data_IF_558257070050
#
_entry.id   IF_558257070050
#
_cell.length_a   1.000
_cell.length_b   1.000
_cell.length_c   1.000
_cell.angle_alpha   90.00
_cell.angle_beta   90.00
_cell.angle_gamma   90.00
#
_symmetry.space_group_name_H-M   'P 1'
#
loop_
_entity.id
_entity.type
_entity.pdbx_description
1 polymer ?
#
# COMPACT_ATOMS: atom_id res chain seq x y z
N UNK A 1 3.92 -9.34 0.47
CA UNK A 1 4.41 -8.11 -0.58
C UNK A 1 5.33 -7.24 0.09
N UNK A 2 5.96 -6.59 -0.34
CA UNK A 2 7.16 -5.19 -0.48
C UNK A 2 6.19 -3.95 -0.66
N UNK A 3 6.87 -3.44 0.83
CA UNK A 3 6.32 -2.19 1.46
C UNK A 3 6.18 -1.33 0.22
N UNK A 4 7.38 -1.44 -0.24
CA UNK A 4 7.85 -0.55 -1.11
C UNK A 4 6.80 -0.31 -2.48
N UNK A 5 6.13 -1.53 -3.30
CA UNK A 5 5.28 -1.34 -4.20
C UNK A 5 3.77 -1.22 -3.30
N UNK A 6 3.60 -0.49 -2.96
CA UNK A 6 2.45 0.10 -2.20
C UNK A 6 2.51 1.64 -2.65
N UNK A 7 1.94 2.38 -2.41
CA UNK A 7 1.21 3.63 -2.16
C UNK A 7 1.61 4.16 -0.84
N UNK A 8 2.16 4.97 -0.42
CA UNK A 8 2.23 5.21 1.35
C UNK A 8 1.65 6.56 1.38
N UNK A 9 0.79 6.50 2.84
CA UNK A 9 -0.35 7.36 3.31
C UNK A 9 0.51 8.28 4.29
N UNK A 10 1.74 8.19 4.31
CA UNK A 10 2.65 8.87 5.60
C UNK A 10 4.40 9.27 4.63
N UNK A 11 4.10 9.77 3.61
CA UNK A 11 5.34 10.12 2.56
C UNK A 11 5.47 11.59 3.09
N UNK A 12 6.37 12.14 3.25
CA UNK A 12 6.79 13.26 3.03
C UNK A 12 6.03 14.02 2.39
N UNK A 13 5.23 14.90 2.93
CA UNK A 13 4.06 15.84 2.04
C UNK A 13 4.25 17.44 2.12
N UNK A 14 5.37 17.09 1.12
CA UNK A 14 6.35 18.75 1.22
C UNK A 14 5.96 19.46 -0.12
N UNK A 15 4.58 18.72 -1.08
CA UNK A 15 4.28 19.00 -2.33
C UNK A 15 3.09 18.60 -2.53
N UNK A 16 1.95 19.20 -3.33
CA UNK A 16 0.79 18.56 -3.59
C UNK A 16 1.02 17.31 -4.98
N UNK A 17 2.41 16.90 -4.60
CA UNK A 17 2.83 15.24 -4.95
C UNK A 17 1.89 14.27 -4.83
N UNK A 18 1.65 14.44 -3.34
CA UNK A 18 1.29 13.14 -2.25
C UNK A 18 0.01 13.31 -3.01
N UNK A 19 -0.56 14.01 -2.56
CA UNK A 19 -2.08 14.48 -3.26
C UNK A 19 -2.04 13.69 -4.45
N UNK A 20 -1.53 14.54 -5.72
CA UNK A 20 -1.87 13.49 -6.71
C UNK A 20 -1.39 12.49 -7.04
N UNK A 21 -0.59 11.51 -5.97
CA UNK A 21 -0.47 10.09 -6.08
C UNK A 21 -1.90 9.61 -5.73
N UNK A 22 -2.65 10.06 -4.36
CA UNK A 22 -3.47 9.41 -3.94
C UNK A 22 -4.85 9.33 -4.77
N UNK A 23 -4.67 11.32 -5.06
CA UNK A 23 -5.89 10.87 -6.51
C UNK A 23 -6.09 10.32 -7.72
N UNK A 24 -4.66 9.66 -8.36
CA UNK A 24 -4.59 8.68 -9.33
C UNK A 24 -4.93 7.41 -8.82
N UNK A 25 -4.68 6.54 -7.85
CA UNK A 25 -5.17 5.41 -6.91
C UNK A 25 -6.59 5.87 -6.56
N UNK A 26 -6.91 6.50 -6.25
CA UNK A 26 -8.64 6.76 -5.98
C UNK A 26 -9.48 7.00 -7.12
N UNK A 27 -8.86 7.20 -8.54
CA UNK A 27 -8.97 7.47 -9.77
C UNK A 27 -9.37 5.97 -10.16
N UNK A 28 -8.59 5.33 -9.81
CA UNK A 28 -8.58 3.45 -10.41
C UNK A 28 -9.83 2.75 -9.97
N UNK A 29 -10.32 3.26 -9.36
CA UNK A 29 -11.21 2.93 -8.33
C UNK A 29 -13.02 3.08 -8.80
N UNK A 30 -12.69 3.77 -10.25
CA UNK A 30 -13.67 4.91 -10.76
C UNK A 30 -14.14 6.11 -10.09
N UNK A 31 -13.06 6.65 -9.18
CA UNK A 31 -13.78 7.98 -8.91
C UNK A 31 -13.51 9.31 -9.59
N UNK A 32 -14.15 10.23 -9.90
CA UNK A 32 -14.07 11.37 -10.80
C UNK A 32 -13.18 12.30 -9.96
N UNK A 33 -12.58 12.95 -10.76
CA UNK A 33 -11.57 14.10 -10.53
C UNK A 33 -11.54 14.58 -9.22
N UNK A 34 -12.89 15.72 -9.24
CA UNK A 34 -13.45 16.31 -7.80
C UNK A 34 -13.60 15.08 -6.72
N UNK A 35 -14.36 14.12 -6.60
CA UNK A 35 -14.22 13.31 -5.61
C UNK A 35 -12.71 12.48 -4.93
N UNK A 36 -11.97 12.48 -6.16
CA UNK A 36 -10.48 11.70 -5.97
C UNK A 36 -10.06 13.21 -4.96
N UNK A 37 -9.73 14.32 -5.42
CA UNK A 37 -8.96 15.09 -5.08
C UNK A 37 -9.48 15.52 -3.92
N UNK A 38 -11.03 15.85 -3.47
CA UNK A 38 -11.58 15.84 -1.90
C UNK A 38 -10.76 14.93 -0.71
N UNK A 39 -11.05 13.32 -1.30
CA UNK A 39 -10.39 12.24 -0.59
C UNK A 39 -9.35 12.64 -0.48
N UNK A 40 -8.18 12.86 -1.69
CA UNK A 40 -6.87 13.16 -1.21
C UNK A 40 -6.26 14.07 -0.21
N UNK A 41 -6.95 15.24 -0.20
CA UNK A 41 -6.86 16.65 0.88
C UNK A 41 -7.24 15.96 1.76
N UNK A 42 -8.85 15.58 1.84
CA UNK A 42 -9.41 15.24 3.18
C UNK A 42 -8.29 14.40 3.80
N UNK A 43 -7.23 13.62 3.50
CA UNK A 43 -6.04 12.28 3.82
C UNK A 43 -5.53 13.27 4.05
N UNK A 44 -4.77 14.21 3.77
CA UNK A 44 -3.60 15.41 4.23
C UNK A 44 -3.93 16.22 5.83
N UNK A 45 -4.83 16.38 5.57
CA UNK A 45 -5.49 17.21 6.55
C UNK A 45 -5.90 16.46 8.13
N UNK A 46 -6.12 15.13 7.70
CA UNK A 46 -6.38 14.00 8.50
C UNK A 46 -5.23 13.92 9.64
N UNK A 47 -3.92 14.14 8.56
CA UNK A 47 -2.55 13.77 9.25
C UNK A 47 -1.43 14.94 9.45
N UNK A 48 -2.16 15.75 8.69
CA UNK A 48 -1.03 17.10 9.10
C UNK A 48 -1.41 17.66 10.90
N UNK A 49 -0.20 18.44 11.41
CA UNK A 49 -0.07 18.78 12.61
C UNK A 49 -0.80 20.37 12.71
N UNK A 50 -1.26 20.85 11.99
CA UNK A 50 -1.78 21.76 11.70
C UNK A 50 -3.39 22.39 11.29
N UNK A 51 -4.31 23.24 11.47
CA UNK A 51 -6.04 23.01 11.48
C UNK A 51 -6.27 24.24 10.22
N UNK A 52 -5.14 24.05 9.29
CA UNK A 52 -5.14 24.70 7.96
C UNK A 52 -5.72 24.00 6.90
N UNK A 53 -6.88 24.08 7.00
CA UNK A 53 -7.84 23.39 5.66
C UNK A 53 -7.58 23.30 4.27
N UNK A 54 -7.39 22.55 3.45
CA UNK A 54 -7.48 22.85 2.24
C UNK A 54 -8.59 22.94 1.53
N UNK A 55 -8.37 23.07 0.25
CA UNK A 55 -9.75 23.85 -0.31
C UNK A 55 -10.82 22.82 -0.52
N UNK A 56 -10.37 21.33 -0.72
CA UNK A 56 -11.70 20.32 -1.18
C UNK A 56 -11.16 19.21 0.42
N UNK A 57 -10.74 19.77 1.30
CA UNK A 57 -10.03 19.35 2.39
C UNK A 57 -11.20 19.05 3.86
N UNK A 58 -10.33 18.51 4.98
CA UNK A 58 -11.61 18.42 6.23
C UNK A 58 -10.44 18.47 7.30
N UNK A 59 -10.63 19.34 8.27
CA UNK A 59 -10.57 19.81 9.75
C UNK A 59 -11.21 19.30 10.71
N UNK A 60 -10.94 19.40 11.94
CA UNK A 60 -11.36 19.07 13.22
C UNK A 60 -12.65 19.95 13.29
N UNK A 61 -12.97 21.12 12.59
CA UNK A 61 -14.18 21.87 12.46
C UNK A 61 -15.19 20.83 11.57
N UNK A 62 -15.07 20.34 10.56
CA UNK A 62 -15.70 19.43 9.60
C UNK A 62 -16.10 18.00 10.25
N UNK A 63 -15.26 17.82 11.01
CA UNK A 63 -14.82 16.53 11.95
C UNK A 63 -16.52 16.75 13.11
N UNK A 64 -16.17 17.90 13.37
CA UNK A 64 -17.17 17.78 14.63
C UNK A 64 -18.71 18.05 13.78
N UNK A 65 -18.53 18.51 13.18
CA UNK A 65 -19.97 19.19 12.01
C UNK A 65 -21.02 17.97 12.03
N UNK A 66 -20.52 16.96 11.78
CA UNK A 66 -20.54 15.07 11.85
C UNK A 66 -20.79 14.57 12.83
N UNK A 67 -20.10 15.30 13.71
CA UNK A 67 -20.32 14.17 15.25
C UNK A 67 -19.26 13.43 15.22
N UNK A 68 -18.31 13.61 14.76
CA UNK A 68 -17.00 12.20 14.48
C UNK A 68 -15.50 13.51 14.71
N UNK A 69 -15.51 14.01 15.76
CA UNK A 69 -14.44 14.93 16.14
C UNK A 69 -13.30 14.10 16.74
N UNK A 70 -13.44 12.88 17.81
CA UNK A 70 -12.75 11.56 18.18
C UNK A 70 -12.05 11.11 17.20
N UNK A 71 -12.38 11.31 15.85
CA UNK A 71 -11.84 10.28 14.74
C UNK A 71 -10.54 10.60 14.15
N UNK A 72 -10.31 12.30 13.86
CA UNK A 72 -9.12 13.00 13.41
C UNK A 72 -8.17 12.80 14.24
N UNK A 73 -6.90 12.56 13.78
CA UNK A 73 -5.92 12.83 14.93
C UNK A 73 -4.70 13.93 14.52
N UNK A 74 -4.31 14.60 13.24
CA UNK A 74 -3.59 15.08 13.08
C UNK A 74 -2.17 14.83 13.52
N UNK A 75 -2.02 12.87 12.77
CA UNK A 75 -0.74 12.90 13.24
C UNK A 75 -0.71 11.86 11.99
N UNK A 76 0.32 11.10 11.15
CA UNK A 76 0.32 10.42 10.45
C UNK A 76 0.21 9.34 11.01
N UNK A 77 -0.83 8.26 10.51
CA UNK A 77 -1.36 6.91 10.17
C UNK A 77 -0.59 6.18 10.86
N UNK A 78 -0.93 5.58 11.72
CA UNK A 78 -0.67 4.01 12.10
C UNK A 78 -0.93 2.55 11.28
N UNK A 79 -2.18 2.33 10.18
CA UNK A 79 -1.95 1.48 9.64
C UNK A 79 -3.30 2.27 8.35
N UNK A 80 -3.27 1.50 7.35
CA UNK A 80 -3.79 1.73 6.16
C UNK A 80 -5.18 1.33 6.37
N UNK A 81 -6.06 0.83 7.44
CA UNK A 81 -7.35 0.91 7.59
C UNK A 81 -7.73 2.23 8.28
N UNK A 82 -6.95 2.74 8.82
CA UNK A 82 -7.10 4.26 9.74
C UNK A 82 -7.81 4.99 8.29
N UNK A 83 -7.54 4.92 7.31
CA UNK A 83 -7.78 5.29 5.91
C UNK A 83 -9.92 5.97 6.17
N UNK A 84 -10.40 4.39 7.01
CA UNK A 84 -11.45 4.68 7.01
C UNK A 84 -11.87 5.62 8.09
N UNK A 85 -11.36 6.24 8.82
CA UNK A 85 -11.74 7.63 9.79
C UNK A 85 -11.57 8.86 8.74
N UNK A 86 -11.01 8.78 7.50
CA UNK A 86 -10.73 10.03 7.29
C UNK A 86 -12.19 10.19 6.33
N UNK A 87 -12.87 11.50 6.36
CA UNK A 87 -13.99 12.10 6.33
C UNK A 87 -14.44 11.43 4.51
N UNK A 88 -15.45 11.08 4.38
CA UNK A 88 -16.00 10.67 3.09
C UNK A 88 -15.31 8.93 2.67
N UNK A 89 -14.06 8.69 3.24
CA UNK A 89 -13.30 7.93 2.83
C UNK A 89 -14.72 6.11 3.19
N UNK A 90 -14.91 6.30 4.40
CA UNK A 90 -15.72 5.47 4.57
C UNK A 90 -17.04 4.54 4.03
N UNK A 91 -17.44 6.52 3.73
CA UNK A 91 -19.08 6.48 2.67
C UNK A 91 -18.36 6.22 1.17
N UNK A 92 -17.55 6.04 0.70
CA UNK A 92 -17.02 5.75 -0.72
C UNK A 92 -16.75 3.85 -0.92
N UNK A 93 -18.31 3.35 -1.08
CA UNK A 93 -18.23 2.09 -0.92
C UNK A 93 -16.99 1.10 -2.53
N UNK A 94 -16.76 1.94 -3.54
CA UNK A 94 -15.98 1.46 -4.31
C UNK A 94 -15.12 1.04 -4.19
N UNK A 95 -14.38 1.85 -2.58
CA UNK A 95 -13.01 2.04 -2.13
C UNK A 95 -12.74 0.28 -1.07
N UNK A 96 -13.86 -0.03 -0.58
CA UNK A 96 -13.77 -1.44 0.60
C UNK A 96 -14.51 -2.36 -0.23
N UNK A 97 -14.78 -2.23 -1.32
CA UNK A 97 -15.48 -3.77 -2.25
C UNK A 97 -14.53 -5.08 -2.06
N UNK A 98 -14.47 -5.65 -2.89
CA UNK A 98 -13.76 -7.07 -3.33
C UNK A 98 -12.38 -6.52 -3.63
N UNK A 99 -11.64 -5.65 -4.09
CA UNK A 99 -10.38 -5.48 -4.06
C UNK A 99 -10.33 -4.76 -3.20
N UNK A 100 -9.91 -4.03 -1.62
CA UNK A 100 -10.04 -2.84 -0.83
C UNK A 100 -8.61 -1.96 -1.06
N UNK A 101 -8.82 -0.93 -0.68
CA UNK A 101 -8.20 0.10 -1.29
C UNK A 101 -6.80 0.03 -0.37
N UNK A 102 -7.29 -0.78 0.63
CA UNK A 102 -5.70 -0.74 1.86
C UNK A 102 -5.11 -1.73 1.42
N UNK A 103 -5.29 -2.93 0.10
CA UNK A 103 -3.94 -3.94 -0.37
C UNK A 103 -3.30 -2.91 -0.84
N UNK A 104 -3.67 -1.63 -1.63
CA UNK A 104 -2.79 -0.92 -2.13
C UNK A 104 -1.59 0.16 -1.73
N UNK A 105 -2.18 0.15 -0.02
CA UNK A 105 -2.05 1.25 1.13
C UNK A 105 -0.88 0.61 1.68
N UNK A 106 0.40 1.98 2.55
CA UNK A 106 1.19 1.54 3.30
C UNK A 106 1.31 2.50 4.37
N UNK A 107 1.30 2.16 5.49
CA UNK A 107 2.12 3.93 6.40
C UNK A 107 3.43 3.36 6.60
N UNK A 108 4.03 3.08 5.93
CA UNK A 108 5.56 3.30 6.04
C UNK A 108 6.55 4.51 5.50
N UNK A 109 6.76 5.21 6.33
CA UNK A 109 7.55 6.66 5.39
C UNK A 109 7.88 6.26 4.89
N UNK A 110 7.79 5.66 3.31
CA UNK A 110 9.44 5.81 2.65
C UNK A 110 9.16 6.80 1.50
N UNK A 111 10.22 7.73 1.06
CA UNK A 111 10.31 8.22 -0.31
C UNK A 111 10.33 7.22 -1.64
N UNK A 112 10.65 5.81 -1.53
CA UNK A 112 11.43 4.76 -2.66
C UNK A 112 10.13 4.37 -2.80
N UNK A 113 9.61 4.41 -3.85
CA UNK A 113 8.88 3.41 -4.49
C UNK A 113 9.51 2.04 -5.45
N UNK A 114 9.42 1.21 -5.47
CA UNK A 114 9.97 -0.39 -6.40
C UNK A 114 9.19 -0.77 -6.87
N UNK A 115 8.87 -0.21 -8.70
CA UNK A 115 7.93 -0.79 -9.81
C UNK A 115 8.04 -2.37 -9.97
N UNK A 116 8.99 -3.06 -9.71
CA UNK A 116 9.33 -4.71 -9.47
C UNK A 116 8.08 -5.50 -9.01
N UNK A 117 7.64 -4.72 -7.88
CA UNK A 117 7.06 -5.63 -6.57
C UNK A 117 5.42 -5.02 -6.69
N UNK A 118 5.90 -3.95 -7.16
CA UNK A 118 4.00 -2.93 -6.91
C UNK A 118 2.93 -3.90 -8.09
N UNK A 119 1.66 -3.81 -7.97
CA UNK A 119 1.13 -3.95 -8.83
C UNK A 119 0.37 -2.55 -10.03
N UNK A 120 -0.71 -3.13 -10.50
CA UNK A 120 -0.95 -2.29 -11.35
C UNK A 120 -1.48 -0.82 -11.11
N UNK A 121 -2.28 -0.72 -9.94
CA UNK A 121 -2.60 -0.05 -9.15
C UNK A 121 -1.80 1.34 -8.92
N UNK A 122 -0.85 0.81 -8.07
CA UNK A 122 0.37 1.52 -7.61
C UNK A 122 1.10 2.11 -8.63
N UNK A 123 1.45 1.36 -9.53
CA UNK A 123 2.12 1.70 -10.49
C UNK A 123 1.13 2.73 -11.34
N UNK A 124 0.17 3.00 -11.30
CA UNK A 124 -1.09 4.23 -11.98
C UNK A 124 -0.51 5.14 -10.75
N UNK A 125 -0.47 5.34 -9.27
CA UNK A 125 -0.73 6.14 -8.76
C UNK A 125 0.76 7.16 -8.67
N UNK A 126 1.75 5.72 -8.46
CA UNK A 126 2.95 6.45 -8.84
C UNK A 126 3.50 7.19 -10.07
N UNK A 127 3.26 6.32 -10.99
CA UNK A 127 4.25 6.73 -11.96
C UNK A 127 2.83 7.43 -13.08
N UNK A 128 1.93 8.18 -12.94
CA UNK A 128 0.80 8.30 -13.80
C UNK A 128 0.48 7.62 -15.48
N UNK A 129 0.60 6.66 -15.19
CA UNK A 129 0.78 5.44 -16.30
C UNK A 129 -0.70 5.28 -16.45
N UNK A 130 -1.28 5.03 -17.71
CA UNK A 130 -2.53 4.95 -18.23
C UNK A 130 -2.81 3.27 -17.26
N UNK A 131 -4.13 2.80 -17.05
CA UNK A 131 -4.33 1.43 -16.40
C UNK A 131 -3.94 0.43 -17.54
N UNK A 132 -4.16 0.53 -18.74
CA UNK A 132 -3.58 -0.65 -19.98
C UNK A 132 -2.31 -1.15 -19.43
N UNK A 133 -1.49 -0.02 -19.84
CA UNK A 133 0.13 -0.10 -19.87
C UNK A 133 0.61 -0.54 -18.51
N UNK A 134 -0.28 0.00 -17.58
CA UNK A 134 0.52 -0.80 -15.97
C UNK A 134 0.29 -2.43 -15.97
N UNK A 135 -1.13 -2.60 -16.54
CA UNK A 135 -1.55 -4.08 -16.44
C UNK A 135 -0.32 -4.97 -17.61
N UNK A 136 -0.12 -4.33 -18.61
CA UNK A 136 0.68 -5.17 -19.41
C UNK A 136 2.16 -5.16 -19.60
N UNK A 137 2.88 -3.91 -18.02
CA UNK A 137 3.85 -4.16 -17.62
C UNK A 137 4.08 -5.40 -16.25
N UNK A 138 2.55 -5.05 -15.84
CA UNK A 138 2.58 -6.69 -14.47
C UNK A 138 2.49 -7.91 -15.05
N UNK A 139 2.19 -8.00 -16.27
CA UNK A 139 2.16 -9.28 -16.96
C UNK A 139 3.34 -9.68 -17.80
N UNK A 140 3.55 -8.52 -18.04
CA UNK A 140 5.46 -8.81 -18.86
C UNK A 140 6.17 -9.50 -17.78
N UNK A 141 6.16 -8.47 -16.29
CA UNK A 141 7.08 -8.92 -15.24
C UNK A 141 6.92 -10.55 -14.69
N UNK A 142 5.38 -10.96 -14.85
CA UNK A 142 5.42 -12.22 -14.27
C UNK A 142 5.80 -13.09 -15.19
N UNK A 143 6.00 -12.61 -16.40
CA UNK A 143 6.25 -13.60 -17.47
C UNK A 143 8.08 -13.81 -17.29
N UNK A 144 8.47 -13.15 -16.76
CA UNK A 144 10.19 -12.66 -16.59
C UNK A 144 10.58 -12.01 -18.07
N UNK A 145 9.91 -11.26 -18.37
CA UNK A 145 10.09 -10.65 -19.97
C UNK A 145 11.00 -9.25 -19.82
N UNK A 146 10.91 -8.82 -18.25
CA UNK A 146 11.53 -7.76 -18.47
C UNK A 146 12.49 -7.88 -16.98
N UNK A 147 13.99 -7.67 -17.69
CA UNK A 147 15.31 -7.36 -16.98
C UNK A 147 15.55 -6.28 -16.52
N UNK A 148 15.08 -4.80 -16.90
CA UNK A 148 14.90 -3.90 -16.50
C UNK A 148 13.49 -2.86 -16.59
N UNK A 149 12.98 -2.31 -15.27
CA UNK A 149 11.89 -1.48 -15.35
C UNK A 149 12.20 -0.02 -15.59
N UNK A 150 13.43 0.08 -14.89
CA UNK A 150 13.77 1.39 -14.76
C UNK A 150 13.09 2.37 -16.02
N UNK A 151 13.70 1.79 -17.46
CA UNK A 151 12.90 2.84 -18.96
C UNK A 151 11.80 2.95 -18.31
N UNK A 152 10.98 2.16 -17.99
CA UNK A 152 9.39 2.27 -18.01
C UNK A 152 8.55 3.09 -17.31
N UNK A 153 9.23 3.62 -16.01
CA UNK A 153 9.08 4.47 -15.12
C UNK A 153 9.05 5.78 -15.26
N UNK A 154 9.98 6.15 -16.89
CA UNK A 154 10.46 8.09 -17.65
C UNK A 154 9.62 7.61 -18.90
N UNK A 155 8.81 6.70 -19.55
CA UNK A 155 8.83 6.93 -20.53
C UNK A 155 7.14 7.66 -20.88
N UNK A 156 6.49 7.95 -19.70
CA UNK A 156 5.03 8.64 -19.60
C UNK A 156 5.18 10.14 -20.44
N UNK A 157 6.09 10.56 -20.70
CA UNK A 157 6.26 12.31 -21.41
C UNK A 157 5.91 13.27 -20.57
N UNK A 158 5.49 12.70 -19.13
CA UNK A 158 5.31 14.17 -18.03
C UNK A 158 6.58 14.29 -17.34
N UNK A 159 7.14 15.40 -17.91
CA UNK A 159 8.45 16.04 -17.33
C UNK A 159 8.64 15.47 -16.19
N UNK A 160 9.44 15.31 -15.31
CA UNK A 160 10.04 14.83 -14.02
C UNK A 160 9.54 15.62 -13.09
N UNK A 161 8.40 15.71 -12.68
CA UNK A 161 8.49 16.77 -11.29
C UNK A 161 9.18 16.36 -10.38
N UNK A 162 9.98 14.99 -10.45
CA UNK A 162 10.59 14.93 -8.76
C UNK A 162 12.22 14.77 -8.89
N UNK A 163 12.82 15.05 -9.79
CA UNK A 163 14.14 14.50 -10.41
C UNK A 163 14.24 12.72 -10.23
N UNK A 164 13.52 12.23 -11.21
CA UNK A 164 13.24 10.90 -10.98
C UNK A 164 14.32 9.63 -10.77
N UNK A 165 15.05 9.86 -10.51
CA UNK A 165 16.73 8.99 -9.75
C UNK A 165 16.04 8.95 -8.63
N UNK A 166 15.64 9.93 -7.58
CA UNK A 166 15.36 9.60 -6.21
C UNK A 166 14.39 9.38 -6.09
N UNK A 167 13.14 8.34 -6.52
CA UNK A 167 12.06 8.04 -6.11
C UNK A 167 11.77 6.88 -6.17
N UNK A 168 12.38 6.41 -7.46
CA UNK A 168 12.21 4.79 -7.90
C UNK A 168 13.37 4.10 -7.51
N UNK A 169 13.52 2.80 -6.72
CA UNK A 169 14.20 1.56 -6.58
C UNK A 169 13.88 0.29 -7.07
N UNK A 170 14.92 -0.06 -7.31
CA UNK A 170 14.76 -1.17 -7.67
C UNK A 170 15.27 -2.70 -6.48
N UNK A 171 15.80 -2.19 -5.63
CA UNK A 171 16.05 -2.80 -4.43
C UNK A 171 14.48 -2.92 -3.88
N UNK A 172 14.71 -4.47 -2.57
CA UNK A 172 13.38 -4.53 -1.83
C UNK A 172 13.69 -3.64 -0.71
N UNK A 173 13.07 -3.40 0.02
CA UNK A 173 12.79 -3.13 1.24
C UNK A 173 13.11 -3.83 1.82
N UNK A 174 13.70 -3.41 3.86
CA UNK A 174 13.67 -4.76 4.55
C UNK A 174 12.19 -4.40 5.27
N UNK A 175 11.32 -4.18 4.72
CA UNK A 175 9.54 -4.55 5.62
C UNK A 175 8.73 -5.21 4.43
N UNK A 176 8.00 -6.04 4.90
CA UNK A 176 7.07 -6.99 4.24
C UNK A 176 5.93 -7.07 4.62
N UNK A 177 4.92 -7.41 4.01
CA UNK A 177 3.59 -7.86 4.40
C UNK A 177 3.41 -8.85 4.37
N UNK A 178 2.97 -9.93 4.89
CA UNK A 178 2.59 -11.49 5.08
C UNK A 178 1.51 -11.92 4.93
N UNK A 179 0.27 -11.97 3.92
CA UNK A 179 -0.51 -12.67 3.89
C UNK A 179 -1.23 -13.93 4.41
N UNK A 180 -1.76 -14.19 5.45
CA UNK A 180 -2.19 -15.93 5.87
C UNK A 180 -3.64 -15.71 5.53
N UNK A 181 -3.77 -17.10 4.87
CA UNK A 181 -5.36 -17.12 4.39
C UNK A 181 -5.22 -19.00 4.72
N UNK A 182 -6.51 -19.01 5.75
CA UNK A 182 -6.36 -20.87 5.75
C UNK A 182 -7.75 -20.85 4.06
N UNK A 183 -7.57 -22.26 3.48
CA UNK A 183 -8.42 -22.41 2.44
C UNK A 183 -9.94 -21.91 2.69
N UNK A 184 -10.69 -21.41 1.98
CA UNK A 184 -11.95 -20.98 2.56
C UNK A 184 -12.53 -20.11 3.25
N UNK A 185 -11.36 -19.42 3.85
CA UNK A 185 -11.64 -17.99 5.17
C UNK A 185 -11.75 -17.05 3.99
N UNK A 186 -13.02 -16.69 4.45
CA UNK A 186 -13.36 -14.83 4.22
C UNK A 186 -12.26 -13.76 5.00
N UNK A 187 -10.99 -14.75 6.08
CA UNK A 187 -10.86 -13.56 6.87
C UNK A 187 -9.13 -14.20 6.73
N UNK A 188 -8.40 -13.64 7.32
CA UNK A 188 -7.09 -13.86 6.76
C UNK A 188 -6.41 -12.76 8.12
N UNK A 189 -5.19 -13.15 8.14
CA UNK A 189 -3.87 -12.49 9.39
C UNK A 189 -2.92 -12.14 8.05
N UNK A 190 -2.63 -10.28 8.51
CA UNK A 190 -1.49 -9.96 7.79
C UNK A 190 -0.68 -9.56 8.42
N UNK A 191 0.50 -9.67 8.70
CA UNK A 191 1.61 -9.76 9.67
C UNK A 191 2.43 -8.58 8.48
N UNK A 192 3.57 -7.24 9.32
CA UNK A 192 4.13 -6.45 9.08
C UNK A 192 5.56 -7.38 9.23
N UNK A 193 6.24 -7.35 8.65
CA UNK A 193 7.52 -8.31 9.14
C UNK A 193 8.31 -7.40 8.50
N UNK A 194 9.71 -6.76 9.47
CA UNK A 194 10.78 -6.26 9.21
C UNK A 194 11.78 -7.24 9.12
N UNK A 195 12.57 -7.38 8.36
CA UNK A 195 14.08 -7.79 8.37
C UNK A 195 15.05 -7.20 8.84
N UNK A 196 15.78 -7.65 9.86
CA UNK A 196 16.82 -7.25 10.66
C UNK A 196 17.92 -8.24 11.00
N UNK A 197 18.77 -8.56 9.82
CA UNK A 197 19.66 -9.28 9.52
C UNK A 197 21.15 -9.46 10.60
N UNK A 198 21.29 -8.13 11.21
CA UNK A 198 22.35 -7.85 12.37
C UNK A 198 21.56 -8.82 13.92
N UNK A 199 20.60 -8.51 14.04
CA UNK A 199 20.14 -8.53 15.27
C UNK A 199 20.50 -10.15 15.72
N UNK A 200 20.94 -10.26 16.99
CA UNK A 200 21.40 -11.69 17.83
C UNK A 200 20.35 -12.50 17.84
N UNK A 201 19.05 -12.18 18.60
CA UNK A 201 17.62 -12.12 18.72
C UNK A 201 16.69 -13.69 17.59
N UNK A 202 16.96 -12.82 16.50
CA UNK A 202 16.24 -13.20 14.80
C UNK A 202 16.22 -12.27 14.00
N UNK A 203 16.51 -12.94 12.86
CA UNK A 203 16.84 -12.37 11.49
C UNK A 203 15.64 -11.52 11.12
N UNK A 204 14.66 -11.53 11.79
CA UNK A 204 13.26 -10.32 11.11
C UNK A 204 12.46 -10.75 12.72
N UNK A 205 11.87 -9.73 12.63
CA UNK A 205 10.52 -8.64 13.54
C UNK A 205 9.50 -8.55 13.11
N UNK A 206 8.41 -9.17 13.73
CA UNK A 206 6.72 -9.25 13.64
C UNK A 206 6.48 -7.71 14.32
N UNK A 207 6.19 -6.64 13.01
CA UNK A 207 5.83 -5.36 14.13
C UNK A 207 4.33 -4.94 14.17
N UNK A 208 3.67 -5.71 13.52
CA UNK A 208 2.14 -5.70 13.54
C UNK A 208 1.05 -7.01 12.91
N UNK A 209 0.40 -7.48 13.57
CA UNK A 209 -0.66 -8.31 13.24
C UNK A 209 -1.86 -7.93 13.42
N UNK A 210 -2.05 -8.27 12.07
CA UNK A 210 -3.85 -7.79 11.81
C UNK A 210 -4.82 -8.89 10.81
N UNK A 211 -6.03 -8.74 11.63
CA UNK A 211 -6.93 -9.52 11.04
C UNK A 211 -7.49 -8.88 9.74
N UNK A 212 -7.30 -9.22 8.41
CA UNK A 212 -7.75 -8.80 7.20
C UNK A 212 -9.13 -9.56 6.47
N UNK A 213 -9.99 -8.55 6.43
CA UNK A 213 -11.10 -9.29 5.05
C UNK A 213 -10.76 -9.51 3.47
N UNK A 214 -10.81 -10.56 3.27
CA UNK A 214 -9.81 -11.51 1.92
C UNK A 214 -10.95 -11.50 0.63
N UNK A 215 -12.01 -11.41 1.02
CA UNK A 215 -13.32 -11.28 0.31
C UNK A 215 -13.80 -13.17 0.24
N UNK A 216 -15.04 -12.72 -0.49
CA UNK A 216 -15.99 -13.82 -0.34
C UNK A 216 -15.04 -15.56 -0.51
N UNK A 217 -15.07 -16.57 0.47
CA UNK A 217 -14.18 -18.00 0.49
C UNK A 217 -14.41 -18.64 -0.98
N UNK A 218 -13.35 -19.05 -1.66
CA UNK A 218 -13.95 -19.71 -3.06
C UNK A 218 -13.00 -18.77 -4.67
N UNK A 219 -12.84 -17.80 -4.30
CA UNK A 219 -12.13 -16.95 -5.14
C UNK A 219 -10.30 -17.24 -4.96
N UNK A 220 -9.94 -18.35 -6.15
CA UNK A 220 -8.44 -18.94 -5.48
C UNK A 220 -7.68 -17.10 -5.65
N UNK A 221 -6.87 -17.01 -5.54
CA UNK A 221 -5.59 -15.32 -5.09
C UNK A 221 -5.03 -16.23 -6.54
N UNK A 222 -5.07 -15.87 -7.58
CA UNK A 222 -4.25 -16.05 -9.02
C UNK A 222 -3.13 -15.69 -8.60
N UNK A 223 -2.00 -15.38 -7.59
CA UNK A 223 -0.91 -14.93 -7.42
C UNK A 223 -0.97 -15.88 -6.40
N UNK A 224 -0.60 -17.42 -6.29
CA UNK A 224 -0.11 -18.16 -5.57
C UNK A 224 1.82 -17.99 -6.04
N UNK A 225 2.48 -17.33 -5.66
CA UNK A 225 4.14 -17.72 -5.92
C UNK A 225 4.45 -19.24 -5.33
N UNK A 226 4.46 -20.52 -6.31
CA UNK A 226 4.74 -21.59 -6.04
C UNK A 226 6.39 -21.33 -5.33
N UNK A 227 6.10 -21.55 -3.94
CA UNK A 227 7.28 -21.44 -2.57
C UNK A 227 8.08 -22.39 -3.70
N UNK A 228 9.65 -21.84 -4.16
CA UNK A 228 10.61 -22.98 -4.85
C UNK A 228 10.51 -24.23 -3.89
N UNK A 229 10.53 -25.62 -3.99
CA UNK A 229 10.86 -26.82 -3.26
C UNK A 229 12.20 -26.46 -2.41
N UNK A 230 11.92 -25.81 -1.39
CA UNK A 230 13.31 -25.65 -0.43
C UNK A 230 13.70 -26.79 0.06
N UNK A 231 14.61 -27.42 -1.01
CA UNK A 231 15.36 -28.55 -0.15
C UNK A 231 15.54 -28.59 1.23
N UNK A 232 16.14 -27.65 1.70
CA UNK A 232 16.02 -27.17 3.59
C UNK A 232 15.08 -27.39 4.43
N UNK A 233 13.91 -27.56 3.82
CA UNK A 233 12.39 -27.89 4.53
C UNK A 233 12.45 -29.74 4.95
N UNK A 234 12.99 -30.44 3.59
CA UNK A 234 13.11 -32.02 3.93
C UNK A 234 13.94 -32.17 4.82
N UNK A 235 14.96 -31.50 5.17
CA UNK A 235 15.99 -31.44 6.33
C UNK A 235 15.92 -31.24 7.95
N UNK A 236 14.78 -30.17 8.02
CA UNK A 236 14.08 -30.10 9.49
C UNK A 236 13.47 -31.05 9.74
N UNK A 237 14.51 -32.15 10.68
CA UNK A 237 13.97 -33.05 11.52
C UNK A 237 12.57 -32.65 12.22
N UNK A 238 11.57 -33.84 12.36
CA UNK A 238 10.22 -33.30 12.53
C UNK A 238 10.48 -33.32 14.12
N UNK A 239 10.82 -32.76 14.73
CA UNK A 239 11.15 -32.90 16.36
C UNK A 239 10.02 -31.33 16.70
N UNK A 240 9.35 -31.64 17.16
CA UNK A 240 8.32 -30.72 18.07
C UNK A 240 8.74 -29.42 18.72
N UNK A 241 8.72 -27.82 18.08
CA UNK A 241 9.52 -26.84 18.60
C UNK A 241 9.01 -26.86 20.22
N UNK A 242 9.70 -27.01 20.98
CA UNK A 242 9.05 -27.03 22.57
C UNK A 242 9.39 -25.38 22.31
N UNK A 243 8.18 -24.48 22.48
CA UNK A 243 8.15 -23.47 22.80
C UNK A 243 8.27 -22.99 24.24
N UNK A 244 9.32 -22.25 24.05
CA UNK A 244 9.42 -21.71 26.29
C UNK A 244 8.32 -20.66 26.10
N UNK A 245 7.49 -21.31 26.78
CA UNK A 245 6.51 -21.16 28.48
C UNK A 245 7.35 -20.02 29.10
#
# INVERSE_FOLDING_TARGET
QDVRGLVSLNGPSLSGADAGRIERLLGTYGLDNDKATSLAEALLDYRDEDALRRLNGAEVADYRQVGKEALIRNKDLVDPYEASRVLGWAQTSALWGGDPVTRHLSTFPGMSFNPNVADWRALVAATGLDEKTARELVAKRQKGELDDIAPLAFSGGVGDPFGANAFVTIFPSATALITLRTYRAQWGYQLTVHHTPTESASPWRIEAVRRVNLGPPGQPYKDYATLPDIEVLKTLDASPLKLPF
#
